data_IF_454708680794
#
_entry.id   IF_454708680794
#
_cell.length_a   1.000
_cell.length_b   1.000
_cell.length_c   1.000
_cell.angle_alpha   90.00
_cell.angle_beta   90.00
_cell.angle_gamma   90.00
#
_symmetry.space_group_name_H-M   'P 1'
#
loop_
_entity.id
_entity.type
_entity.pdbx_description
1 polymer ?
#
# COMPACT_ATOMS: atom_id res chain seq x y z
N UNK A 1 2.48 9.60 -2.05
CA UNK A 1 1.49 10.08 -3.25
C UNK A 1 1.10 11.60 -2.50
N UNK A 2 -0.03 11.47 -1.93
CA UNK A 2 -0.87 12.69 -1.61
C UNK A 2 -0.74 14.00 -1.54
N UNK A 3 -0.98 14.87 -2.47
CA UNK A 3 -1.27 16.31 -2.32
C UNK A 3 0.29 17.23 -2.85
N UNK A 4 1.52 15.95 -3.79
CA UNK A 4 2.86 16.46 -4.38
C UNK A 4 3.04 16.10 -4.88
N UNK A 5 2.62 14.61 -5.91
CA UNK A 5 3.50 14.23 -6.63
C UNK A 5 2.54 14.17 -8.16
N UNK A 6 3.58 14.36 -9.35
CA UNK A 6 2.92 14.79 -10.71
C UNK A 6 2.08 13.10 -10.89
N UNK A 7 1.03 13.35 -11.55
CA UNK A 7 -0.17 12.15 -11.98
C UNK A 7 1.09 11.20 -12.66
N UNK A 8 1.53 11.60 -13.85
CA UNK A 8 2.80 10.81 -14.83
C UNK A 8 3.84 10.25 -13.51
N UNK A 9 4.17 10.25 -12.82
CA UNK A 9 5.28 9.79 -11.77
C UNK A 9 4.63 8.27 -11.05
N UNK A 10 3.06 8.83 -10.44
CA UNK A 10 1.94 8.10 -9.78
C UNK A 10 2.01 7.11 -10.89
N UNK A 11 1.82 6.76 -12.12
CA UNK A 11 1.55 6.20 -13.00
C UNK A 11 3.02 5.00 -13.00
N UNK A 12 4.24 5.48 -13.16
CA UNK A 12 5.11 5.40 -13.71
C UNK A 12 5.49 4.69 -12.31
N UNK A 13 5.32 5.12 -11.37
CA UNK A 13 6.02 4.12 -10.20
C UNK A 13 5.41 3.12 -9.60
N UNK A 14 4.05 3.21 -9.56
CA UNK A 14 3.04 2.39 -9.55
C UNK A 14 3.17 1.02 -10.60
N UNK A 15 3.28 1.61 -11.80
CA UNK A 15 3.40 0.17 -12.61
C UNK A 15 5.01 -0.71 -12.26
N UNK A 16 5.86 0.42 -12.27
CA UNK A 16 7.00 -0.45 -11.89
C UNK A 16 6.94 -0.94 -11.08
N UNK A 17 6.54 -0.70 -9.88
CA UNK A 17 6.03 -1.16 -8.29
C UNK A 17 4.98 -2.35 -8.33
N UNK A 18 4.76 -2.66 -9.31
CA UNK A 18 3.60 -3.75 -9.72
C UNK A 18 3.94 -5.01 -10.09
N UNK A 19 5.33 -4.36 -11.15
CA UNK A 19 5.95 -5.27 -11.89
C UNK A 19 7.19 -6.08 -11.31
N UNK A 20 7.57 -5.16 -10.32
CA UNK A 20 8.89 -5.43 -10.08
C UNK A 20 9.19 -6.12 -7.87
N UNK A 21 7.81 -5.81 -7.56
CA UNK A 21 7.66 -5.64 -6.36
C UNK A 21 6.59 -6.72 -5.93
N UNK A 22 5.16 -6.14 -6.50
CA UNK A 22 3.89 -6.83 -6.13
C UNK A 22 4.35 -8.01 -6.97
N UNK A 23 4.50 -8.52 -8.21
CA UNK A 23 4.48 -9.73 -8.61
C UNK A 23 5.22 -11.02 -8.11
N UNK A 24 6.41 -10.43 -8.16
CA UNK A 24 7.81 -11.81 -7.37
C UNK A 24 7.30 -11.75 -5.89
N UNK A 25 6.87 -10.87 -5.14
CA UNK A 25 6.41 -11.46 -3.98
C UNK A 25 5.30 -12.23 -3.29
N UNK A 26 4.11 -11.79 -5.15
CA UNK A 26 2.87 -12.69 -4.78
C UNK A 26 3.43 -13.80 -5.53
N UNK A 27 4.49 -14.15 -6.45
CA UNK A 27 5.08 -15.59 -6.77
C UNK A 27 5.76 -16.18 -5.75
N UNK A 28 7.13 -15.52 -4.54
CA UNK A 28 7.59 -15.86 -3.68
C UNK A 28 6.50 -16.46 -2.57
N UNK A 29 5.50 -15.70 -2.34
CA UNK A 29 4.69 -16.39 -1.19
C UNK A 29 3.52 -17.21 -1.82
N UNK A 30 2.54 -16.85 -2.90
CA UNK A 30 1.44 -17.82 -3.07
C UNK A 30 1.60 -19.06 -4.24
N UNK A 31 2.68 -18.23 -5.60
CA UNK A 31 2.94 -19.18 -6.65
C UNK A 31 3.73 -19.86 -6.29
N UNK A 32 3.89 -20.51 -5.34
CA UNK A 32 5.12 -21.89 -5.36
C UNK A 32 6.46 -21.29 -5.44
N UNK A 33 6.94 -20.02 -4.90
CA UNK A 33 8.22 -19.58 -5.10
C UNK A 33 8.89 -20.02 -3.94
N UNK A 34 9.78 -19.45 -4.13
CA UNK A 34 10.70 -20.04 -2.36
C UNK A 34 10.45 -20.16 -1.01
N UNK A 35 9.44 -18.95 -0.60
CA UNK A 35 9.28 -18.52 0.65
C UNK A 35 8.04 -19.50 0.66
N UNK A 36 7.24 -19.89 -0.42
CA UNK A 36 6.43 -20.98 -0.31
C UNK A 36 6.70 -22.11 0.25
N UNK A 37 8.06 -22.58 -0.68
CA UNK A 37 8.44 -23.94 0.04
C UNK A 37 9.62 -24.12 1.21
N UNK A 38 9.65 -23.00 1.70
CA UNK A 38 10.27 -22.84 3.09
C UNK A 38 9.10 -22.61 4.33
N UNK A 39 7.29 -22.88 3.73
CA UNK A 39 6.47 -23.03 4.60
C UNK A 39 6.01 -21.75 5.32
N UNK A 40 6.57 -20.15 4.44
CA UNK A 40 6.18 -19.12 5.11
C UNK A 40 4.39 -19.22 4.23
N UNK A 41 3.91 -18.92 5.73
CA UNK A 41 2.37 -18.78 5.66
C UNK A 41 1.69 -17.32 5.70
N UNK A 42 1.16 -16.91 4.70
CA UNK A 42 0.86 -15.72 4.92
C UNK A 42 -0.70 -15.83 3.99
N UNK A 43 -1.47 -15.82 4.70
CA UNK A 43 -2.99 -16.42 4.59
C UNK A 43 -4.31 -14.99 3.35
N UNK A 44 -4.44 -13.75 4.24
CA UNK A 44 -4.54 -12.91 3.09
C UNK A 44 -3.75 -11.61 2.56
N UNK A 45 -2.38 -12.04 3.07
CA UNK A 45 -1.54 -10.51 2.22
C UNK A 45 -1.20 -9.72 3.62
N UNK A 46 -0.67 -10.45 4.41
CA UNK A 46 0.13 -9.72 5.45
C UNK A 46 1.87 -9.26 5.05
N UNK A 47 2.28 -10.17 4.48
CA UNK A 47 3.75 -9.82 3.98
C UNK A 47 2.90 -9.32 2.30
N UNK A 48 2.44 -9.81 1.84
CA UNK A 48 2.36 -9.82 0.10
C UNK A 48 1.79 -8.16 0.00
N UNK A 49 0.49 -7.68 0.77
CA UNK A 49 0.25 -6.62 0.37
C UNK A 49 0.50 -5.40 1.45
N UNK A 50 0.13 -5.46 2.85
CA UNK A 50 0.19 -5.19 3.86
C UNK A 50 2.23 -4.66 4.22
N UNK A 51 2.66 -5.70 3.98
CA UNK A 51 3.94 -5.32 4.41
C UNK A 51 4.92 -4.64 3.29
N UNK A 52 4.77 -4.92 1.80
CA UNK A 52 5.18 -4.46 1.30
C UNK A 52 4.83 -3.07 0.87
N UNK A 53 3.58 -2.96 1.04
CA UNK A 53 2.74 -1.71 0.62
C UNK A 53 3.58 -0.80 1.51
N UNK A 54 3.39 -1.19 3.11
CA UNK A 54 4.16 -0.11 4.37
C UNK A 54 5.29 0.46 4.07
N UNK A 55 6.66 -0.56 3.89
CA UNK A 55 7.10 -0.38 3.64
C UNK A 55 7.42 0.38 2.61
N UNK A 56 7.09 0.51 1.26
CA UNK A 56 7.03 0.97 -0.13
C UNK A 56 6.98 2.67 0.67
N UNK A 57 5.66 2.55 1.01
CA UNK A 57 5.29 4.07 1.61
C UNK A 57 6.19 4.53 2.39
N UNK A 58 7.19 4.06 3.04
CA UNK A 58 7.93 4.54 3.81
C UNK A 58 8.87 5.16 2.90
N UNK A 59 9.85 4.40 2.09
CA UNK A 59 10.96 4.30 1.10
C UNK A 59 10.22 5.90 0.33
N UNK A 60 9.20 5.75 -0.26
CA UNK A 60 8.43 7.12 -1.25
C UNK A 60 8.41 8.18 -0.12
N UNK A 61 7.89 8.03 0.96
CA UNK A 61 8.04 9.48 1.89
C UNK A 61 8.99 9.90 2.24
N UNK A 62 10.15 9.16 2.54
CA UNK A 62 11.33 9.77 2.73
C UNK A 62 12.01 10.36 1.13
N UNK A 63 11.96 9.89 0.23
CA UNK A 63 12.30 10.06 -0.96
C UNK A 63 11.85 11.30 -1.56
N UNK A 64 10.68 11.42 -1.27
CA UNK A 64 9.89 12.78 -1.76
C UNK A 64 9.89 13.87 -0.35
N UNK A 65 10.12 13.42 0.81
CA UNK A 65 10.64 14.37 1.78
C UNK A 65 8.77 15.18 2.37
N UNK A 66 8.93 15.65 3.37
CA UNK A 66 8.07 16.45 4.30
C UNK A 66 6.97 16.78 3.20
N UNK A 67 5.63 17.10 3.74
CA UNK A 67 4.95 18.50 3.05
C UNK A 67 5.26 19.36 3.32
N UNK A 68 5.20 20.68 2.41
CA UNK A 68 5.14 21.91 3.11
C UNK A 68 4.38 22.40 4.11
N UNK A 69 5.04 23.12 4.76
CA UNK A 69 4.03 23.45 6.49
C UNK A 69 4.48 22.25 7.09
N UNK A 70 5.03 21.00 7.14
CA UNK A 70 4.65 19.80 8.07
C UNK A 70 6.02 20.10 8.99
N UNK A 71 5.92 19.96 10.31
CA UNK A 71 5.22 19.33 11.63
C UNK A 71 3.92 20.60 11.77
N UNK A 72 4.04 22.01 11.64
CA UNK A 72 3.83 22.66 12.52
C UNK A 72 2.29 23.49 12.18
N UNK A 73 1.97 23.41 10.87
CA UNK A 73 0.81 23.58 10.05
C UNK A 73 0.17 22.69 9.33
N UNK A 74 -0.09 21.34 9.75
CA UNK A 74 -0.81 20.54 9.27
C UNK A 74 -2.50 21.18 9.49
N UNK A 75 -3.34 20.76 8.54
CA UNK A 75 -4.40 21.31 7.86
C UNK A 75 -5.46 20.06 8.58
N UNK A 76 -6.45 19.59 9.01
CA UNK A 76 -7.26 18.97 9.46
C UNK A 76 -8.16 18.06 8.39
N UNK A 77 -8.53 17.25 8.01
CA UNK A 77 -9.27 16.81 6.73
C UNK A 77 -10.13 17.93 6.27
N UNK A 78 -10.32 17.98 5.01
CA UNK A 78 -11.79 18.93 4.90
C UNK A 78 -12.60 18.36 4.80
N UNK A 79 -13.14 16.76 4.60
CA UNK A 79 -14.36 16.07 4.53
C UNK A 79 -14.35 15.09 5.67
N UNK A 80 -14.42 14.49 7.00
CA UNK A 80 -14.13 13.75 7.65
C UNK A 80 -15.12 12.83 7.23
N UNK A 81 -16.18 13.15 6.69
CA UNK A 81 -17.71 12.07 6.34
C UNK A 81 -17.24 11.12 5.70
N UNK A 82 -16.88 11.87 4.53
CA UNK A 82 -16.17 11.27 3.53
C UNK A 82 -14.73 10.00 3.47
N UNK A 83 -13.81 10.38 4.86
CA UNK A 83 -13.04 9.37 5.35
C UNK A 83 -13.81 8.40 6.10
N UNK A 84 -14.55 8.63 6.85
CA UNK A 84 -15.50 7.54 7.73
C UNK A 84 -16.46 6.36 6.03
N UNK A 85 -16.91 7.13 5.51
CA UNK A 85 -17.66 6.20 4.84
C UNK A 85 -16.70 5.05 3.71
N UNK A 86 -14.68 5.57 2.94
CA UNK A 86 -13.93 4.82 2.70
C UNK A 86 -13.61 4.30 3.76
N UNK A 87 -13.59 4.33 5.01
CA UNK A 87 -13.23 3.07 6.22
C UNK A 87 -13.92 2.06 6.24
N UNK A 88 -15.52 2.44 6.25
CA UNK A 88 -16.75 1.44 6.18
C UNK A 88 -16.64 0.53 4.80
N UNK A 89 -16.66 1.24 4.04
CA UNK A 89 -16.29 0.09 2.68
C UNK A 89 -14.68 -0.59 2.36
N UNK A 90 -13.71 -0.01 3.22
CA UNK A 90 -12.77 -0.90 3.11
C UNK A 90 -12.96 -2.28 4.68
N UNK A 91 -13.61 -1.81 5.59
CA UNK A 91 -13.89 -2.87 6.64
C UNK A 91 -15.12 -3.93 6.06
N UNK A 92 -15.82 -3.69 5.26
CA UNK A 92 -17.04 -4.81 4.91
C UNK A 92 -16.05 -5.04 3.64
N UNK A 93 -15.64 -4.55 2.56
CA UNK A 93 -14.57 -5.34 1.85
C UNK A 93 -13.50 -6.07 2.43
N UNK A 94 -13.25 -6.06 3.61
CA UNK A 94 -12.44 -6.60 4.48
C UNK A 94 -12.88 -8.11 4.93
N UNK A 95 -13.64 -8.58 4.59
CA UNK A 95 -14.24 -9.70 4.60
C UNK A 95 -14.18 -10.81 4.00
N UNK A 96 -14.47 -9.94 2.21
CA UNK A 96 -14.26 -10.89 1.06
C UNK A 96 -12.53 -11.44 1.11
N UNK A 97 -11.39 -9.87 1.59
CA UNK A 97 -10.39 -10.20 1.27
C UNK A 97 -9.71 -11.30 2.20
N UNK A 98 -10.46 -11.33 3.70
CA UNK A 98 -10.06 -12.54 4.36
C UNK A 98 -10.75 -13.91 4.49
N UNK A 99 -11.43 -13.42 3.82
CA UNK A 99 -12.55 -15.08 3.99
C UNK A 99 -13.16 -15.53 2.46
N UNK A 100 -12.21 -14.82 1.75
CA UNK A 100 -12.18 -15.43 -0.24
C UNK A 100 -11.15 -16.16 0.15
#
# INVERSE_FOLDING_TARGET
YVERIKFSAVLILSSLWLIVVYAPVTHWVWGGGWLAQMGVMDFAGGLVVHATAGISSLVIVKALGARHGFPNDVAPPHNPGMVAMGACMLWVGWFGFNGG
#
